data_IF_218915750499
#
_entry.id   IF_218915750499
#
_cell.length_a   1.000
_cell.length_b   1.000
_cell.length_c   1.000
_cell.angle_alpha   90.00
_cell.angle_beta   90.00
_cell.angle_gamma   90.00
#
_symmetry.space_group_name_H-M   'P 1'
#
loop_
_entity.id
_entity.type
_entity.pdbx_description
1 polymer ?
#
# COMPACT_ATOMS: atom_id res chain seq x y z
N UNK A 1 -4.17 -16.23 6.76
CA UNK A 1 -2.97 -16.39 6.31
C UNK A 1 -2.11 -14.93 6.77
N UNK A 2 -1.67 -15.06 8.41
CA UNK A 2 -1.19 -13.87 8.74
C UNK A 2 0.09 -13.21 7.83
N UNK A 3 0.19 -12.08 7.11
CA UNK A 3 1.41 -12.00 6.51
C UNK A 3 2.69 -11.56 7.77
N UNK A 4 3.48 -11.93 7.64
CA UNK A 4 4.33 -11.40 8.19
C UNK A 4 5.02 -9.79 8.29
N UNK A 5 5.07 -8.92 9.41
CA UNK A 5 5.81 -7.56 9.04
C UNK A 5 6.16 -6.98 8.39
N UNK A 6 7.10 -7.64 8.00
CA UNK A 6 8.81 -7.27 6.86
C UNK A 6 8.05 -7.56 5.82
N UNK A 7 6.76 -8.15 5.35
CA UNK A 7 6.03 -8.55 3.99
C UNK A 7 5.04 -7.46 4.25
N UNK A 8 4.77 -7.03 4.95
CA UNK A 8 3.66 -5.57 4.96
C UNK A 8 4.18 -4.79 4.51
N UNK A 9 5.34 -4.51 4.92
CA UNK A 9 6.23 -2.87 5.12
C UNK A 9 6.96 -3.22 3.53
N UNK A 10 7.25 -4.19 3.28
CA UNK A 10 7.73 -4.37 1.95
C UNK A 10 6.72 -4.24 0.64
N UNK A 11 5.55 -4.18 0.79
CA UNK A 11 4.33 -4.47 0.15
C UNK A 11 4.08 -2.81 0.06
N UNK A 12 3.99 -2.20 1.31
CA UNK A 12 3.61 -0.74 1.38
C UNK A 12 4.78 0.06 0.98
N UNK A 13 6.21 -0.02 0.71
CA UNK A 13 7.24 0.48 -0.04
C UNK A 13 6.98 0.07 -1.01
N UNK A 14 6.61 -1.04 -1.71
CA UNK A 14 5.83 -1.13 -3.16
C UNK A 14 4.67 -0.55 -4.00
N UNK A 15 3.68 -0.52 -2.75
CA UNK A 15 2.93 0.11 -3.26
C UNK A 15 2.76 1.98 -3.16
N UNK A 16 3.72 2.10 -2.74
CA UNK A 16 3.83 3.94 -2.50
C UNK A 16 4.22 4.91 -4.06
N UNK A 17 5.84 3.03 -3.92
CA UNK A 17 6.24 3.76 -5.18
C UNK A 17 4.94 3.72 -6.47
N UNK A 18 4.38 3.11 -6.52
CA UNK A 18 3.41 2.61 -7.84
C UNK A 18 2.31 3.72 -7.78
N UNK A 19 1.64 4.00 -6.75
CA UNK A 19 1.29 5.38 -6.55
C UNK A 19 1.95 6.50 -6.98
N UNK A 20 3.24 6.77 -6.34
CA UNK A 20 3.81 7.99 -7.05
C UNK A 20 4.37 7.81 -8.42
N UNK A 21 4.80 6.80 -9.08
CA UNK A 21 4.77 6.26 -10.31
C UNK A 21 3.35 7.02 -11.47
N UNK A 22 2.40 6.36 -11.06
CA UNK A 22 1.19 7.16 -11.48
C UNK A 22 0.42 8.83 -11.23
N UNK A 23 1.15 9.02 -10.05
CA UNK A 23 0.60 10.52 -10.00
C UNK A 23 0.87 10.92 -10.98
N UNK A 24 2.41 11.11 -11.86
CA UNK A 24 2.79 11.82 -12.68
C UNK A 24 2.32 11.53 -14.18
N UNK A 25 1.30 10.83 -14.35
CA UNK A 25 0.64 10.62 -15.91
C UNK A 25 -1.63 10.37 -15.57
N UNK A 26 -1.42 11.86 -16.22
CA UNK A 26 -2.86 12.38 -16.01
C UNK A 26 -4.06 11.87 -16.53
N UNK A 27 -3.41 10.31 -16.53
CA UNK A 27 -4.89 9.79 -17.25
C UNK A 27 -5.07 8.32 -16.43
N UNK A 28 -4.06 7.94 -15.30
CA UNK A 28 -4.30 7.24 -14.09
C UNK A 28 -5.17 7.09 -12.80
N UNK A 29 -5.81 8.18 -12.78
CA UNK A 29 -6.48 8.80 -11.91
C UNK A 29 -7.48 7.56 -10.66
N UNK A 30 -7.86 6.81 -11.76
CA UNK A 30 -8.25 4.95 -10.96
C UNK A 30 -7.69 4.46 -10.34
N UNK A 31 -6.03 4.54 -10.85
CA UNK A 31 -5.11 3.40 -10.58
C UNK A 31 -5.10 4.01 -9.20
N UNK A 32 -4.32 5.69 -8.76
CA UNK A 32 -4.30 6.09 -7.76
C UNK A 32 -5.08 5.44 -6.72
N UNK A 33 -6.31 5.97 -6.79
CA UNK A 33 -7.36 5.40 -5.79
C UNK A 33 -7.39 4.01 -5.40
N UNK A 34 -7.33 3.35 -6.45
CA UNK A 34 -6.98 1.84 -6.10
C UNK A 34 -5.62 1.40 -5.13
N UNK A 35 -4.46 2.39 -5.48
CA UNK A 35 -3.59 1.90 -4.91
C UNK A 35 -3.46 2.29 -3.33
N UNK A 36 -4.10 3.71 -3.38
CA UNK A 36 -4.61 4.02 -2.18
C UNK A 36 -5.20 3.13 -1.07
N UNK A 37 -6.36 2.76 -1.54
CA UNK A 37 -7.19 1.98 -0.97
C UNK A 37 -6.12 1.26 -0.41
N UNK A 38 -5.30 0.14 -1.38
CA UNK A 38 -4.67 -0.80 -1.09
C UNK A 38 -3.15 -0.78 0.08
N UNK A 39 -2.98 0.81 0.08
CA UNK A 39 -1.75 1.49 1.11
C UNK A 39 -2.19 1.51 2.44
N UNK A 40 -3.74 1.73 2.73
CA UNK A 40 -4.89 2.10 4.21
C UNK A 40 -5.09 0.65 4.28
N UNK A 41 -5.26 -0.57 3.32
CA UNK A 41 -5.36 -2.57 3.79
C UNK A 41 -3.95 -2.52 4.48
N UNK A 42 -3.08 -2.26 3.96
CA UNK A 42 -1.66 -2.89 4.56
C UNK A 42 -1.25 -2.06 5.37
N UNK A 43 -1.50 -0.51 5.81
CA UNK A 43 -1.81 0.13 6.93
C UNK A 43 -2.32 -0.48 8.58
N UNK A 44 -3.43 -0.88 7.74
CA UNK A 44 -4.29 -1.31 8.70
C UNK A 44 -3.87 -2.63 9.64
N UNK A 45 -3.36 -3.97 8.53
CA UNK A 45 -2.76 -4.92 8.92
C UNK A 45 -1.29 -5.08 9.57
N UNK A 46 -0.88 -3.87 9.04
CA UNK A 46 0.70 -3.32 10.07
C UNK A 46 0.44 -3.10 11.53
N UNK A 47 -0.94 -2.22 12.17
CA UNK A 47 -1.07 -1.30 13.00
C UNK A 47 -1.68 -2.90 13.85
N UNK A 48 -2.56 -3.53 12.98
CA UNK A 48 -3.23 -4.80 13.94
C UNK A 48 -1.86 -6.11 13.85
N UNK A 49 -1.09 -6.08 13.22
CA UNK A 49 0.43 -7.10 13.85
C UNK A 49 1.41 -6.19 14.71
N UNK A 50 1.16 -5.42 14.49
CA UNK A 50 2.38 -4.59 15.70
C UNK A 50 1.57 -4.07 17.16
N UNK A 51 0.24 -4.26 17.22
CA UNK A 51 -0.41 -3.99 18.53
C UNK A 51 -0.69 -5.56 19.06
N UNK A 52 -0.29 -6.67 18.33
CA UNK A 52 -0.46 -8.11 19.05
C UNK A 52 0.97 -9.16 19.50
#
# INVERSE_FOLDING_TARGET
MTRTIEKIESDLVRARKERDSWKGNRNNGNNVEMVKKYIATLEKELAEATKS
#
